data_IF_449088412153
#
_entry.id   IF_449088412153
#
_cell.length_a   1.000
_cell.length_b   1.000
_cell.length_c   1.000
_cell.angle_alpha   90.00
_cell.angle_beta   90.00
_cell.angle_gamma   90.00
#
_symmetry.space_group_name_H-M   'P 1'
#
loop_
_entity.id
_entity.type
_entity.pdbx_description
1 polymer ?
#
# COMPACT_ATOMS: atom_id res chain seq x y z
N UNK A 1 11.23 -22.90 -2.97
CA UNK A 1 11.73 -21.82 -1.62
C UNK A 1 11.42 -20.72 -1.98
N UNK A 2 10.24 -19.88 -1.28
CA UNK A 2 10.33 -18.99 -1.69
C UNK A 2 8.83 -18.38 -0.48
N UNK A 3 8.02 -18.89 0.02
CA UNK A 3 7.27 -18.40 0.55
C UNK A 3 7.77 -18.44 2.27
N UNK A 4 8.59 -19.09 2.63
CA UNK A 4 9.20 -19.72 3.89
C UNK A 4 10.34 -18.44 4.23
N UNK A 5 10.82 -18.02 3.20
CA UNK A 5 12.10 -17.42 3.32
C UNK A 5 11.28 -15.77 3.59
N UNK A 6 10.45 -15.67 2.56
CA UNK A 6 9.75 -13.83 2.82
C UNK A 6 9.11 -13.68 4.43
N UNK A 7 8.20 -14.84 4.61
CA UNK A 7 7.76 -14.97 6.19
C UNK A 7 9.32 -14.49 7.24
N UNK A 8 10.15 -15.16 7.32
CA UNK A 8 11.35 -14.94 7.87
C UNK A 8 11.85 -13.45 7.71
N UNK A 9 11.84 -13.16 6.50
CA UNK A 9 12.29 -11.78 6.59
C UNK A 9 11.23 -10.31 7.22
N UNK A 10 9.53 -10.78 7.01
CA UNK A 10 8.73 -10.04 7.56
C UNK A 10 8.91 -10.36 9.19
N UNK A 11 9.13 -11.39 9.82
CA UNK A 11 9.45 -11.75 11.07
C UNK A 11 10.46 -10.79 11.66
N UNK A 12 11.82 -10.97 10.75
CA UNK A 12 12.40 -9.96 11.56
C UNK A 12 12.62 -8.19 11.08
N UNK A 13 11.75 -8.22 10.28
CA UNK A 13 11.46 -6.36 9.79
C UNK A 13 10.74 -6.04 11.16
N UNK A 14 9.45 -7.06 11.42
CA UNK A 14 8.69 -6.51 12.89
C UNK A 14 9.74 -6.37 14.18
N UNK A 15 10.58 -7.54 14.21
CA UNK A 15 11.18 -7.54 15.56
C UNK A 15 12.11 -6.32 15.47
N UNK A 16 13.17 -5.79 14.23
CA UNK A 16 13.34 -4.53 14.42
C UNK A 16 12.53 -3.45 14.50
N UNK A 17 11.58 -2.52 13.78
CA UNK A 17 10.84 -2.13 14.05
C UNK A 17 9.79 -1.82 15.79
N UNK A 18 9.61 -2.80 16.05
CA UNK A 18 9.04 -3.20 17.56
C UNK A 18 10.27 -2.63 18.69
N UNK A 19 11.83 -2.55 18.03
CA UNK A 19 12.59 -2.39 18.88
C UNK A 19 13.11 -0.48 18.57
N UNK A 20 12.65 -0.08 17.96
CA UNK A 20 13.13 1.46 17.20
C UNK A 20 14.26 1.00 16.20
N UNK A 21 14.86 0.02 15.49
CA UNK A 21 15.77 -0.45 14.56
C UNK A 21 15.16 0.30 13.67
N UNK A 22 14.47 0.89 12.99
CA UNK A 22 14.16 1.02 11.73
C UNK A 22 14.79 1.25 10.35
N UNK A 23 16.21 1.58 10.66
CA UNK A 23 16.50 1.21 9.35
C UNK A 23 16.98 -0.35 8.92
N UNK A 24 17.74 -1.07 10.26
CA UNK A 24 17.00 -2.53 9.83
C UNK A 24 15.96 -3.23 9.40
N UNK A 25 14.58 -2.94 9.91
CA UNK A 25 13.59 -2.89 9.97
C UNK A 25 13.32 -2.85 7.99
N UNK A 26 13.43 -1.77 7.66
CA UNK A 26 13.72 -1.11 6.78
C UNK A 26 14.15 -2.07 5.48
N UNK A 27 15.23 -2.83 5.62
CA UNK A 27 16.47 -3.95 5.61
C UNK A 27 15.72 -5.07 4.70
N UNK A 28 15.14 -5.40 6.20
CA UNK A 28 14.31 -6.92 6.18
C UNK A 28 12.95 -6.68 5.27
N UNK A 29 11.96 -5.30 5.38
CA UNK A 29 11.14 -5.30 4.05
C UNK A 29 11.11 -5.18 3.21
N UNK A 30 12.37 -4.54 3.16
CA UNK A 30 12.69 -4.73 0.98
C UNK A 30 13.28 -5.90 1.19
N UNK A 31 13.78 -6.49 1.65
CA UNK A 31 14.48 -7.89 1.60
C UNK A 31 13.01 -8.97 1.25
N UNK A 32 11.89 -9.00 2.29
CA UNK A 32 10.21 -9.79 2.09
C UNK A 32 9.81 -8.98 0.60
N UNK A 33 9.91 -7.87 0.34
CA UNK A 33 9.38 -7.45 -1.07
C UNK A 33 10.39 -7.90 -2.02
N UNK A 34 10.88 -8.15 -2.12
CA UNK A 34 12.00 -8.94 -3.26
C UNK A 34 11.45 -10.00 -3.44
N UNK A 35 11.43 -11.30 -2.46
CA UNK A 35 11.17 -12.48 -2.17
C UNK A 35 9.69 -12.64 -2.79
N UNK A 36 8.94 -11.66 -1.89
CA UNK A 36 7.59 -11.79 -2.25
C UNK A 36 7.05 -11.12 -4.61
N UNK A 37 7.77 -10.33 -4.99
CA UNK A 37 7.89 -9.81 -6.43
C UNK A 37 8.65 -10.99 -7.23
N UNK A 38 9.61 -11.84 -6.75
CA UNK A 38 10.34 -12.82 -7.09
C UNK A 38 9.53 -14.10 -7.44
N UNK A 39 8.17 -14.49 -6.75
CA UNK A 39 7.33 -15.55 -6.12
C UNK A 39 6.14 -14.72 -7.00
N UNK A 40 6.13 -13.83 -8.05
CA UNK A 40 4.62 -13.47 -8.25
C UNK A 40 4.95 -14.40 -10.02
N UNK A 41 3.99 -15.62 -10.42
CA UNK A 41 4.31 -15.78 -11.27
C UNK A 41 3.77 -14.76 -12.44
N UNK A 42 3.64 -15.47 -13.83
CA UNK A 42 3.73 -14.01 -14.53
C UNK A 42 2.26 -14.87 -15.37
N UNK A 43 0.91 -14.46 -15.00
CA UNK A 43 0.06 -14.01 -15.39
C UNK A 43 -1.24 -14.59 -14.26
N UNK A 44 -0.83 -14.75 -12.95
CA UNK A 44 -1.42 -15.23 -11.72
C UNK A 44 -2.02 -13.55 -10.67
N UNK A 45 -2.72 -13.92 -10.19
CA UNK A 45 -3.34 -12.97 -9.28
C UNK A 45 -2.56 -12.20 -8.63
N UNK A 46 -2.12 -11.07 -8.31
CA UNK A 46 -1.29 -10.19 -7.84
C UNK A 46 -1.10 -10.34 -6.45
N UNK A 47 -1.86 -11.38 -5.69
CA UNK A 47 -1.58 -11.41 -4.41
C UNK A 47 -0.15 -11.20 -3.62
N UNK A 48 0.80 -11.77 -3.97
CA UNK A 48 1.99 -11.91 -3.71
C UNK A 48 2.94 -10.71 -4.42
N UNK A 49 2.72 -10.02 -5.69
CA UNK A 49 3.01 -8.76 -5.72
C UNK A 49 2.30 -7.76 -4.68
N UNK A 50 1.76 -7.95 -4.26
CA UNK A 50 0.39 -6.31 -3.65
C UNK A 50 1.08 -6.57 -2.17
N UNK A 51 1.62 -7.72 -1.49
CA UNK A 51 2.62 -7.89 -0.43
C UNK A 51 3.84 -7.36 -0.58
N UNK A 52 4.14 -8.09 -1.91
CA UNK A 52 6.13 -7.07 -2.29
C UNK A 52 5.61 -5.73 -2.35
N UNK A 53 4.52 -5.28 -2.68
CA UNK A 53 4.14 -3.85 -3.01
C UNK A 53 4.46 -2.82 -1.38
N UNK A 54 3.27 -3.69 -0.42
CA UNK A 54 2.97 -3.54 1.35
C UNK A 54 4.36 -3.64 1.61
N UNK A 55 5.04 -4.57 1.37
CA UNK A 55 6.22 -5.00 2.32
C UNK A 55 7.28 -3.46 1.67
N UNK A 56 7.61 -2.74 0.38
CA UNK A 56 7.77 -1.84 -0.13
C UNK A 56 7.44 -0.47 0.36
N UNK A 57 6.19 -0.19 0.62
CA UNK A 57 5.55 0.89 1.76
C UNK A 57 6.08 0.66 2.89
N UNK A 58 6.13 -0.36 3.83
CA UNK A 58 6.49 -0.23 4.84
C UNK A 58 7.92 0.04 5.42
N UNK A 59 9.03 -0.41 4.27
CA UNK A 59 10.07 -0.15 4.13
C UNK A 59 10.27 0.88 4.02
N UNK A 60 9.86 1.87 3.24
CA UNK A 60 9.83 3.29 2.93
C UNK A 60 9.00 4.40 4.38
N UNK A 61 8.49 3.76 4.61
CA UNK A 61 8.46 4.46 6.11
C UNK A 61 9.49 4.14 7.01
N UNK A 62 9.78 2.81 7.16
CA UNK A 62 10.91 2.84 8.56
C UNK A 62 12.27 3.37 8.08
N UNK A 63 12.48 3.26 6.49
CA UNK A 63 13.47 4.36 6.15
C UNK A 63 13.90 6.04 6.29
N UNK A 64 12.10 6.41 6.55
CA UNK A 64 11.70 7.69 6.90
C UNK A 64 11.85 8.31 7.87
N UNK A 65 11.29 7.38 9.12
CA UNK A 65 11.97 7.42 10.50
C UNK A 65 12.88 7.09 11.02
N UNK A 66 14.05 6.56 10.08
CA UNK A 66 15.72 6.04 10.53
C UNK A 66 16.35 7.32 10.01
N UNK A 67 15.87 8.62 9.07
CA UNK A 67 16.44 9.42 8.65
C UNK A 67 17.25 9.39 7.76
N UNK A 68 16.93 8.17 6.81
CA UNK A 68 17.68 7.62 5.77
C UNK A 68 17.01 7.41 4.73
N UNK A 69 17.05 8.87 4.17
CA UNK A 69 16.00 9.45 2.85
C UNK A 69 16.21 9.19 1.76
N UNK A 70 17.61 9.17 1.38
CA UNK A 70 17.51 8.45 -0.08
C UNK A 70 16.86 7.17 -0.35
N UNK A 71 17.42 6.32 0.96
CA UNK A 71 16.33 5.08 0.79
C UNK A 71 15.38 4.87 0.65
N UNK A 72 14.78 5.16 1.35
CA UNK A 72 13.44 6.03 1.57
C UNK A 72 12.85 5.86 -0.12
N UNK A 73 13.55 7.28 -0.55
CA UNK A 73 13.10 7.68 -2.24
C UNK A 73 13.32 6.81 -3.03
N UNK A 74 14.81 5.74 -2.91
CA UNK A 74 14.89 4.77 -3.46
C UNK A 74 13.33 3.67 -3.73
N UNK A 75 13.19 3.30 -2.62
CA UNK A 75 11.83 2.44 -2.67
C UNK A 75 11.27 2.50 -2.90
N UNK A 76 10.21 3.91 -2.48
CA UNK A 76 9.30 4.50 -2.88
C UNK A 76 8.96 4.07 -4.55
N UNK A 77 10.53 4.87 -5.36
CA UNK A 77 10.57 5.06 -6.67
C UNK A 77 10.68 3.29 -7.16
N UNK A 78 10.63 2.23 -6.78
CA UNK A 78 10.79 0.82 -6.90
C UNK A 78 9.23 0.54 -6.99
N UNK A 79 8.84 1.07 -5.32
CA UNK A 79 7.05 0.63 -5.56
C UNK A 79 6.61 0.89 -6.83
N UNK A 80 6.46 2.33 -7.19
CA UNK A 80 5.67 3.03 -8.43
C UNK A 80 6.31 2.31 -9.51
N UNK A 81 7.56 2.22 -10.11
CA UNK A 81 7.81 1.16 -11.01
C UNK A 81 6.85 0.16 -11.00
N UNK A 82 7.01 -0.90 -10.20
CA UNK A 82 6.53 -2.14 -9.96
C UNK A 82 4.95 -2.08 -10.25
N UNK A 83 3.93 -0.70 -8.98
CA UNK A 83 2.42 -0.72 -9.41
C UNK A 83 2.29 -0.24 -10.64
N UNK A 84 2.95 0.57 -11.38
CA UNK A 84 2.79 0.87 -13.18
C UNK A 84 2.87 -0.72 -13.72
N UNK A 85 3.98 -1.37 -13.69
CA UNK A 85 4.20 -2.73 -14.56
C UNK A 85 2.87 -3.29 -14.33
N UNK A 86 2.64 -3.30 -13.12
CA UNK A 86 1.16 -4.11 -12.77
C UNK A 86 0.12 -3.72 -13.33
N UNK A 87 -0.42 -2.56 -13.26
CA UNK A 87 -1.31 -1.87 -13.50
C UNK A 87 -1.15 -2.25 -15.31
N UNK A 88 0.02 -2.04 -15.84
CA UNK A 88 0.05 -2.69 -17.65
C UNK A 88 -0.37 -4.07 -17.69
N UNK A 89 -0.08 -4.56 -16.89
CA UNK A 89 -0.25 -6.31 -17.04
C UNK A 89 -1.80 -6.19 -17.18
N UNK A 90 -2.37 -5.74 -16.10
CA UNK A 90 -3.84 -5.94 -16.88
C UNK A 90 -4.97 -5.03 -17.97
N UNK A 91 -4.16 -5.20 -18.84
CA UNK A 91 -4.54 -4.66 -20.41
C UNK A 91 -4.50 -6.14 -21.19
N UNK A 92 -5.36 -6.11 -22.06
CA UNK A 92 -6.56 -5.31 -22.33
C UNK A 92 -7.70 -6.42 -21.48
N UNK A 93 -8.32 -5.92 -20.79
CA UNK A 93 -9.57 -6.16 -20.22
C UNK A 93 -10.63 -6.64 -21.23
N UNK A 94 -10.91 -6.91 -21.55
CA UNK A 94 -12.28 -7.23 -22.76
C UNK A 94 -13.39 -6.54 -22.57
N UNK A 95 -14.20 -6.25 -23.12
CA UNK A 95 -15.18 -5.24 -23.35
C UNK A 95 -16.60 -5.25 -22.33
N UNK A 96 -16.64 -6.72 -22.13
CA UNK A 96 -17.69 -8.15 -21.34
C UNK A 96 -17.10 -7.89 -19.96
N UNK A 97 -15.83 -7.88 -19.67
CA UNK A 97 -15.07 -8.30 -18.04
C UNK A 97 -16.06 -7.17 -17.92
N UNK A 98 -16.53 -7.53 -16.40
CA UNK A 98 -17.29 -7.08 -15.12
C UNK A 98 -16.46 -6.01 -14.77
N UNK A 99 -17.50 -4.80 -14.37
CA UNK A 99 -17.23 -3.61 -13.94
C UNK A 99 -16.30 -3.50 -12.82
N UNK A 100 -16.51 -4.86 -11.58
CA UNK A 100 -15.38 -4.85 -10.74
C UNK A 100 -13.73 -5.27 -11.24
N UNK A 101 -13.43 -5.68 -12.21
CA UNK A 101 -12.75 -5.97 -12.48
C UNK A 101 -11.68 -4.79 -12.96
N UNK A 102 -12.84 -3.64 -13.67
CA UNK A 102 -12.24 -2.23 -14.65
C UNK A 102 -11.79 -1.49 -13.13
N UNK A 103 -12.77 -1.55 -11.58
CA UNK A 103 -12.54 -0.62 -10.26
C UNK A 103 -11.47 -0.99 -9.82
N UNK A 104 -10.78 -2.43 -9.57
CA UNK A 104 -9.59 -3.18 -9.21
C UNK A 104 -8.53 -2.39 -10.13
N UNK A 105 -8.38 -2.21 -10.64
CA UNK A 105 -7.15 -0.98 -11.39
C UNK A 105 -6.76 0.23 -10.51
N UNK A 106 -8.00 0.79 -9.96
CA UNK A 106 -7.75 2.00 -8.91
C UNK A 106 -6.89 1.69 -8.16
N UNK A 107 -6.09 0.60 -7.47
CA UNK A 107 -5.62 0.53 -6.06
C UNK A 107 -3.79 0.92 -6.28
N UNK A 108 -3.37 0.63 -7.62
CA UNK A 108 -2.36 0.39 -8.45
C UNK A 108 -1.98 2.26 -8.16
N UNK A 109 -2.87 2.84 -8.74
CA UNK A 109 -3.03 4.43 -8.34
C UNK A 109 -2.96 4.79 -6.85
N UNK A 110 -4.09 4.37 -6.07
CA UNK A 110 -3.69 4.45 -4.68
C UNK A 110 -1.45 4.02 -4.36
N UNK A 111 -1.43 2.62 -4.75
CA UNK A 111 -0.08 2.31 -4.29
C UNK A 111 0.95 3.56 -4.62
N UNK A 112 0.80 4.40 -6.13
CA UNK A 112 1.25 4.88 -6.51
C UNK A 112 1.27 6.16 -5.30
N UNK A 113 0.32 6.86 -5.30
CA UNK A 113 0.04 8.08 -3.95
C UNK A 113 0.67 7.40 -2.99
N UNK A 114 0.47 6.56 -2.66
CA UNK A 114 1.04 6.28 -0.91
C UNK A 114 2.90 6.22 -1.17
N UNK A 115 3.07 5.64 -1.94
CA UNK A 115 4.57 5.85 -2.32
C UNK A 115 5.13 7.21 -2.48
N UNK A 116 4.48 7.77 -3.48
CA UNK A 116 4.74 9.21 -3.44
C UNK A 116 4.54 10.13 -2.33
N UNK A 117 3.41 9.58 -1.27
CA UNK A 117 3.63 10.53 -0.09
C UNK A 117 4.59 10.19 1.33
N UNK A 118 4.67 8.92 1.32
CA UNK A 118 5.89 8.45 2.15
C UNK A 118 7.09 9.20 1.40
N UNK A 119 7.15 8.76 0.29
CA UNK A 119 8.87 9.46 -0.12
C UNK A 119 8.77 11.15 -0.42
N UNK A 120 8.11 11.52 -0.23
CA UNK A 120 7.77 13.02 -0.39
C UNK A 120 8.04 13.58 -2.04
N UNK A 121 7.06 12.70 -2.94
CA UNK A 121 7.68 12.99 -4.16
C UNK A 121 6.26 13.54 -4.69
N UNK A 122 6.54 14.54 -5.73
CA UNK A 122 5.64 15.08 -6.55
C UNK A 122 4.46 14.38 -6.96
N UNK A 123 3.14 14.76 -7.15
CA UNK A 123 2.47 13.89 -8.41
C UNK A 123 1.14 13.15 -7.37
N UNK A 124 1.01 13.55 -5.81
CA UNK A 124 0.01 12.84 -4.75
C UNK A 124 -1.09 12.75 -4.85
N UNK A 125 -2.06 13.85 -5.34
CA UNK A 125 -3.00 14.29 -4.86
C UNK A 125 -3.46 13.22 -6.83
N UNK A 126 -2.84 13.77 -7.79
CA UNK A 126 -2.65 13.44 -9.42
C UNK A 126 -3.16 12.03 -9.58
N UNK A 127 -2.50 11.09 -8.64
CA UNK A 127 -2.42 10.00 -8.36
C UNK A 127 -3.47 9.35 -8.06
N UNK A 128 -4.13 9.98 -6.88
CA UNK A 128 -5.50 9.74 -6.01
C UNK A 128 -6.49 10.14 -6.87
N UNK A 129 -6.23 10.93 -7.24
CA UNK A 129 -7.58 11.44 -8.58
C UNK A 129 -7.80 10.46 -9.51
N UNK A 130 -6.74 9.67 -10.22
CA UNK A 130 -6.91 8.76 -11.07
C UNK A 130 -7.49 7.74 -10.71
N UNK A 131 -6.80 7.04 -9.77
CA UNK A 131 -8.02 6.11 -8.68
C UNK A 131 -9.02 6.37 -8.28
N UNK A 132 -9.85 7.50 -8.33
CA UNK A 132 -10.95 7.48 -7.63
C UNK A 132 -11.87 7.59 -9.59
N UNK A 133 -10.77 7.90 -10.79
CA UNK A 133 -11.43 7.72 -12.25
C UNK A 133 -11.73 6.56 -12.17
N UNK A 134 -10.85 5.72 -11.93
CA UNK A 134 -10.81 4.69 -12.42
C UNK A 134 -11.96 3.46 -10.80
N UNK A 135 -12.09 4.07 -10.49
CA UNK A 135 -13.33 3.43 -9.15
C UNK A 135 -14.14 3.96 -9.92
N UNK A 136 -14.75 5.18 -10.63
CA UNK A 136 -16.12 5.26 -11.04
C UNK A 136 -16.04 4.84 -12.60
N UNK A 137 -15.61 4.78 -13.11
CA UNK A 137 -15.37 3.86 -14.92
C UNK A 137 -16.13 2.38 -13.88
N UNK A 138 -15.69 1.99 -13.35
CA UNK A 138 -16.05 0.38 -12.47
C UNK A 138 -17.12 0.91 -11.72
N UNK A 139 -18.35 1.51 -11.64
CA UNK A 139 -19.60 1.64 -11.02
C UNK A 139 -19.33 2.55 -9.64
N UNK A 140 -17.94 2.32 -9.57
CA UNK A 140 -17.58 2.86 -7.50
C UNK A 140 -18.38 1.56 -6.70
N UNK A 141 -17.14 0.15 -6.83
CA UNK A 141 -17.59 -0.21 -5.60
C UNK A 141 -17.40 -0.28 -4.51
N UNK A 142 -18.69 -0.49 -3.67
CA UNK A 142 -18.24 -0.23 -2.00
C UNK A 142 -16.70 -1.24 -1.61
N UNK A 143 -16.37 -0.09 -0.61
CA UNK A 143 -14.99 -0.68 0.25
C UNK A 143 -15.22 -1.79 0.55
N UNK A 144 -16.08 -2.81 1.35
CA UNK A 144 -16.66 -3.91 1.55
C UNK A 144 -16.35 -5.17 0.74
N UNK A 145 -16.01 -4.76 -0.56
CA UNK A 145 -15.74 -5.57 -2.04
C UNK A 145 -14.72 -5.97 -2.04
N UNK A 146 -13.69 -4.85 -0.94
CA UNK A 146 -12.55 -5.23 -0.98
C UNK A 146 -12.04 -6.84 -1.58
N UNK A 147 -10.90 -6.85 -2.35
CA UNK A 147 -10.28 -7.75 -2.91
C UNK A 147 -8.72 -7.79 -2.31
N UNK A 148 -7.62 -8.47 -2.46
CA UNK A 148 -6.05 -8.72 -1.90
C UNK A 148 -5.41 -7.68 -2.00
N UNK A 149 -5.51 -7.16 -2.80
CA UNK A 149 -4.92 -5.39 -3.59
C UNK A 149 -5.23 -4.71 -2.47
N UNK A 150 -6.30 -4.19 -1.89
CA UNK A 150 -7.05 -3.38 -1.48
C UNK A 150 -6.65 -3.26 0.15
N UNK A 151 -6.96 -4.61 0.28
CA UNK A 151 -6.86 -5.22 1.86
C UNK A 151 -5.39 -4.86 2.15
N UNK A 152 -4.29 -5.03 1.38
CA UNK A 152 -2.89 -4.49 1.54
C UNK A 152 -3.33 -2.92 2.03
N UNK A 153 -3.58 -2.52 1.19
CA UNK A 153 -3.89 -0.62 1.24
C UNK A 153 -4.43 -0.74 2.92
N UNK A 154 -5.60 -0.87 2.75
CA UNK A 154 -6.17 -1.09 4.08
C UNK A 154 -5.37 -1.40 5.80
N UNK A 155 -4.39 -2.43 5.70
CA UNK A 155 -3.61 -3.26 6.50
C UNK A 155 -2.81 -1.71 6.67
N UNK A 156 -1.99 -1.60 5.48
CA UNK A 156 -1.37 -0.26 5.54
C UNK A 156 -1.70 1.10 6.15
N UNK A 157 -2.79 1.35 6.13
CA UNK A 157 -3.99 2.79 6.41
C UNK A 157 -3.90 2.03 8.22
N UNK A 158 -4.44 1.06 8.40
CA UNK A 158 -5.07 0.77 9.96
C UNK A 158 -3.66 0.89 10.80
N UNK A 159 -2.33 0.80 10.15
CA UNK A 159 -1.10 0.42 10.76
C UNK A 159 -0.52 1.92 11.13
N UNK A 160 -0.63 2.63 10.01
CA UNK A 160 0.08 4.09 10.21
C UNK A 160 -0.65 4.67 10.92
N UNK A 161 -2.29 5.19 10.83
CA UNK A 161 -3.90 5.57 11.47
C UNK A 161 -3.81 5.06 12.89
N UNK A 162 -3.60 4.34 13.27
CA UNK A 162 -3.39 3.16 14.62
C UNK A 162 -5.22 2.91 14.79
N UNK A 163 -5.26 2.63 13.41
CA UNK A 163 -7.24 2.47 13.82
C UNK A 163 -7.72 1.05 13.70
N UNK A 164 -8.55 0.46 14.20
CA UNK A 164 -9.08 -0.90 13.84
C UNK A 164 -10.72 -0.69 13.45
N UNK A 165 -11.31 -1.59 12.67
CA UNK A 165 -12.55 -1.92 12.52
C UNK A 165 -13.53 -2.13 13.64
N UNK A 166 -12.41 -2.66 14.37
CA UNK A 166 -13.53 -3.43 15.99
C UNK A 166 -13.78 -2.01 16.67
N UNK A 167 -13.06 -1.33 16.99
CA UNK A 167 -12.84 -0.09 17.91
C UNK A 167 -13.19 1.54 17.81
N UNK A 168 -12.95 1.12 16.15
CA UNK A 168 -13.58 2.60 15.65
C UNK A 168 -14.44 2.47 14.31
N UNK A 169 -15.70 3.24 15.13
CA UNK A 169 -16.96 3.07 14.54
C UNK A 169 -16.70 3.98 13.10
N UNK A 170 -16.32 4.96 12.94
CA UNK A 170 -15.87 5.57 11.75
C UNK A 170 -15.03 5.38 10.43
N UNK A 171 -14.20 4.68 10.56
CA UNK A 171 -13.57 3.46 9.97
C UNK A 171 -14.01 2.27 9.58
N UNK A 172 -14.79 1.79 10.51
CA UNK A 172 -15.64 0.33 10.47
C UNK A 172 -16.68 0.89 9.00
N UNK A 173 -17.13 1.48 8.84
CA UNK A 173 -18.03 2.48 7.93
C UNK A 173 -17.66 3.09 7.41
N UNK A 174 -16.63 3.71 6.81
CA UNK A 174 -15.61 3.54 5.83
C UNK A 174 -15.00 2.24 4.58
N UNK A 175 -14.47 1.53 5.89
CA UNK A 175 -13.91 0.01 5.68
C UNK A 175 -15.02 -0.88 4.84
N UNK A 176 -16.23 -0.66 5.28
CA UNK A 176 -17.35 -2.07 4.50
C UNK A 176 -18.37 -1.86 4.02
N UNK A 177 -19.21 -0.22 4.13
CA UNK A 177 -19.93 -0.05 3.86
C UNK A 177 -19.80 1.64 2.57
N UNK A 178 -18.58 2.73 2.09
CA UNK A 178 -18.79 3.23 1.58
C UNK A 178 -17.63 2.99 0.09
N UNK A 179 -18.22 3.49 -1.30
CA UNK A 179 -17.52 3.52 -2.30
C UNK A 179 -16.17 4.15 -2.46
N UNK A 180 -15.36 2.89 -2.97
CA UNK A 180 -14.07 3.46 -2.96
C UNK A 180 -13.43 4.84 -3.47
N UNK A 181 -14.46 5.53 -3.93
CA UNK A 181 -14.03 6.84 -4.22
C UNK A 181 -13.87 7.79 -2.91
N UNK A 182 -15.10 7.29 -1.83
CA UNK A 182 -15.19 7.91 -0.73
C UNK A 182 -13.94 7.60 0.19
N UNK A 183 -13.90 6.17 0.45
CA UNK A 183 -12.61 5.58 0.67
C UNK A 183 -11.31 6.42 0.54
N UNK A 184 -11.04 6.88 -0.67
CA UNK A 184 -10.15 7.42 -1.24
C UNK A 184 -9.59 8.94 -0.98
N UNK A 185 -11.32 9.43 -0.36
CA UNK A 185 -11.13 10.75 -0.49
C UNK A 185 -10.64 10.67 1.15
N UNK A 186 -11.51 9.66 2.56
CA UNK A 186 -11.23 9.76 3.65
C UNK A 186 -9.35 9.30 4.02
N UNK A 187 -9.42 8.69 2.81
CA UNK A 187 -7.53 8.28 3.48
C UNK A 187 -6.37 9.73 2.95
N UNK A 188 -6.80 10.13 1.97
CA UNK A 188 -6.08 11.42 1.22
C UNK A 188 -6.36 12.77 2.38
N UNK A 189 -7.06 12.62 3.27
CA UNK A 189 -7.48 13.63 4.28
C UNK A 189 -6.76 13.13 5.30
N UNK A 190 -6.42 12.00 5.62
CA UNK A 190 -6.14 11.20 6.99
C UNK A 190 -4.89 10.82 7.06
N UNK A 191 -4.25 10.24 6.36
CA UNK A 191 -2.96 9.66 5.87
C UNK A 191 -1.55 10.78 5.89
N UNK A 192 -2.05 11.69 5.45
CA UNK A 192 -0.85 12.55 5.54
C UNK A 192 -0.69 13.27 6.43
N UNK A 193 -1.89 13.64 7.61
CA UNK A 193 -1.53 14.17 9.49
C UNK A 193 -1.10 12.79 9.70
N UNK A 194 -1.28 11.63 9.68
CA UNK A 194 -0.86 10.83 10.46
C UNK A 194 0.56 10.07 10.44
N UNK A 195 1.17 10.18 8.84
CA UNK A 195 2.61 10.14 8.93
C UNK A 195 3.73 10.91 9.04
N UNK A 196 2.66 12.11 9.30
CA UNK A 196 3.48 13.55 9.84
C UNK A 196 3.88 13.57 11.29
N UNK A 197 3.30 12.90 12.09
CA UNK A 197 2.74 12.71 13.52
C UNK A 197 3.82 11.62 13.78
N UNK A 198 3.60 10.46 12.92
CA UNK A 198 4.78 9.18 12.94
C UNK A 198 5.95 9.84 12.68
N UNK A 199 6.42 10.73 11.68
CA UNK A 199 7.29 10.93 11.77
C UNK A 199 8.17 11.84 12.80
N UNK A 200 7.26 12.85 12.52
CA UNK A 200 7.72 14.04 13.77
C UNK A 200 8.10 13.19 15.16
N UNK A 201 7.18 12.47 15.62
CA UNK A 201 7.65 11.46 16.73
C UNK A 201 8.58 10.58 16.88
N UNK A 202 9.17 10.05 15.49
CA UNK A 202 10.19 9.13 15.22
C UNK A 202 10.02 8.09 16.14
N UNK A 203 8.73 7.57 16.34
CA UNK A 203 8.28 6.34 16.80
C UNK A 203 7.14 5.70 15.99
N UNK A 204 7.27 4.28 15.82
CA UNK A 204 5.80 3.60 15.12
C UNK A 204 5.30 2.75 16.05
N UNK A 205 4.29 3.39 16.91
CA UNK A 205 3.80 2.45 17.92
C UNK A 205 2.91 0.56 17.24
N UNK A 206 3.16 0.02 18.22
CA UNK A 206 2.94 -1.16 18.05
C UNK A 206 1.56 -1.23 17.55
#
# INVERSE_FOLDING_TARGET
MTCETAWEHVENAEAHRRRGEFSAAGDWFTAAAYEYLGDSPPGFPATTACKGEYMFLLAGVCYRLAGTRDQCVNRCKQGILVAEDLNARHLPVPEDEYWFERARRGVWYEYIGDFRLVGELAGVEEAYTEAKRIYRLGEDPESGMAEQEHLYLFEFFERVVQVSAETDDEWREIRHHTPFTKWVDYKLNTLPDALDDLFTRNEWPL
#
